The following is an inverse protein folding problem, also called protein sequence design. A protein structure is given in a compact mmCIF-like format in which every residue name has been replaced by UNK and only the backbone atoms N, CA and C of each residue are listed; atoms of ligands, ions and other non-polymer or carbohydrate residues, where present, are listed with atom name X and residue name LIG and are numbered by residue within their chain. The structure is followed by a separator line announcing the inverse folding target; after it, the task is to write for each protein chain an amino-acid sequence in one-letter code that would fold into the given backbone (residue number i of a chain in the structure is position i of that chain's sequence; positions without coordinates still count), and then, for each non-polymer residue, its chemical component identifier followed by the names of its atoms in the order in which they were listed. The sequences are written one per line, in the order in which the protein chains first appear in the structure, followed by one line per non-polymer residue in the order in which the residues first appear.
data_IF_280569461897
#
_entry.id   IF_280569461897
#
_cell.length_a   1.000
_cell.length_b   1.000
_cell.length_c   1.000
_cell.angle_alpha   90.00
_cell.angle_beta   90.00
_cell.angle_gamma   90.00
#
_symmetry.space_group_name_H-M   'P 1'
#
loop_
_entity.id
_entity.type
_entity.pdbx_description
1 polymer ?
#
# COMPACT_ATOMS: atom_id res chain seq x y z
N UNK A 1 6.45 16.43 -13.78
CA UNK A 1 5.85 16.38 -12.74
C UNK A 1 6.27 16.82 -11.28
N UNK A 2 5.62 17.34 -10.44
CA UNK A 2 6.40 17.95 -9.39
C UNK A 2 6.55 17.09 -8.31
N UNK A 3 7.90 16.91 -7.74
CA UNK A 3 8.08 15.66 -6.37
C UNK A 3 7.04 15.50 -5.43
N UNK A 4 5.92 16.78 -5.15
CA UNK A 4 4.40 16.45 -4.73
C UNK A 4 3.57 15.20 -5.00
N UNK A 5 3.17 15.88 -6.50
CA UNK A 5 2.52 15.61 -7.20
C UNK A 5 2.65 13.95 -7.28
N UNK A 6 4.07 13.26 -7.55
CA UNK A 6 4.39 11.96 -7.35
C UNK A 6 3.96 11.10 -6.64
N UNK A 7 4.43 11.85 -5.03
CA UNK A 7 3.84 11.31 -3.88
C UNK A 7 2.74 11.26 -3.85
N UNK A 8 2.08 11.88 -3.96
CA UNK A 8 0.40 11.81 -4.03
C UNK A 8 -0.20 10.71 -4.83
N UNK A 9 -0.12 10.48 -6.11
CA UNK A 9 -0.01 9.89 -6.82
C UNK A 9 0.02 8.15 -5.82
N UNK A 10 1.79 8.08 -5.90
CA UNK A 10 2.32 6.81 -4.91
C UNK A 10 0.92 6.25 -3.86
N UNK A 11 0.92 7.96 -3.18
CA UNK A 11 -0.04 7.44 -1.81
C UNK A 11 -1.32 6.68 -2.59
N UNK A 12 -2.36 7.22 -3.74
CA UNK A 12 -3.56 6.84 -3.77
C UNK A 12 -3.51 5.29 -4.62
N UNK A 13 -1.93 4.86 -5.69
CA UNK A 13 -2.09 3.47 -5.67
C UNK A 13 -1.75 2.81 -4.31
N UNK A 14 -1.05 2.95 -3.48
CA UNK A 14 -0.97 1.95 -2.11
C UNK A 14 -2.61 2.36 -1.57
N UNK A 15 -3.03 3.30 -1.44
CA UNK A 15 -4.73 2.71 -1.05
C UNK A 15 -5.25 2.23 -1.93
N UNK A 16 -4.80 1.63 -2.82
CA UNK A 16 -5.82 1.02 -4.64
C UNK A 16 -5.24 -1.06 -3.86
N UNK A 17 -4.00 -0.74 -3.77
CA UNK A 17 -3.31 -1.91 -3.61
C UNK A 17 -3.58 -2.64 -1.87
N UNK A 18 -4.08 -1.72 -0.96
CA UNK A 18 -4.47 -1.91 0.29
C UNK A 18 -5.68 -2.52 0.26
N UNK A 19 -6.80 -1.96 -0.60
CA UNK A 19 -8.00 -2.13 -0.79
C UNK A 19 -8.53 -3.68 -0.97
N UNK A 20 -7.32 -3.71 -2.37
CA UNK A 20 -7.32 -5.07 -2.91
C UNK A 20 -7.11 -5.86 -2.15
N UNK A 21 -5.81 -5.51 -1.71
CA UNK A 21 -5.36 -7.21 -0.93
C UNK A 21 -6.42 -7.40 0.53
N UNK A 22 -6.60 -5.97 1.07
CA UNK A 22 -7.81 -6.40 2.25
C UNK A 22 -9.03 -7.35 1.86
N UNK A 23 -9.35 -6.74 0.93
CA UNK A 23 -10.81 -7.54 0.30
C UNK A 23 -10.50 -8.60 -0.71
N UNK A 24 -9.64 -8.83 -0.76
CA UNK A 24 -9.05 -10.32 -1.07
C UNK A 24 -9.91 -11.89 -0.67
N UNK A 25 -10.95 -12.49 -1.36
CA UNK A 25 -10.82 -13.55 -0.25
C UNK A 25 -10.04 -14.12 -0.33
N UNK A 26 -10.17 -14.96 1.47
CA UNK A 26 -9.07 -16.02 1.35
C UNK A 26 -9.44 -17.64 1.39
N UNK A 27 -11.09 -17.37 0.90
CA UNK A 27 -11.96 -19.19 0.79
C UNK A 27 -11.13 -19.86 0.00
N UNK A 28 -10.85 -20.76 -0.44
CA UNK A 28 -10.53 -21.67 -1.16
C UNK A 28 -8.96 -21.22 -2.04
N UNK A 29 -8.15 -20.73 -0.95
CA UNK A 29 -6.51 -20.45 -1.10
C UNK A 29 -6.03 -21.66 0.18
N UNK A 30 -4.64 -21.86 -0.32
CA UNK A 30 -3.80 -22.26 0.45
C UNK A 30 -3.40 -21.56 1.43
N UNK A 31 -2.73 -22.11 2.62
CA UNK A 31 -2.37 -20.98 4.02
C UNK A 31 -0.85 -20.42 3.21
N UNK A 32 -0.48 -20.72 2.33
CA UNK A 32 1.08 -20.06 2.06
C UNK A 32 0.57 -19.19 0.50
N UNK A 33 -0.75 -19.61 -0.31
CA UNK A 33 -1.21 -18.19 -0.87
C UNK A 33 -2.09 -17.10 -0.12
N UNK A 34 -2.49 -17.41 1.08
CA UNK A 34 -3.01 -16.74 2.30
C UNK A 34 -1.59 -15.84 2.74
N UNK A 35 -0.39 -16.38 3.11
CA UNK A 35 0.94 -15.90 3.73
C UNK A 35 1.13 -14.68 2.77
N UNK A 36 1.14 -15.38 1.51
CA UNK A 36 1.53 -14.31 0.61
C UNK A 36 0.84 -13.03 0.36
N UNK A 37 -0.70 -13.17 0.59
CA UNK A 37 -1.79 -11.87 0.41
C UNK A 37 -1.09 -11.03 1.82
N UNK A 38 -1.19 -11.66 2.75
CA UNK A 38 -0.90 -10.98 3.98
C UNK A 38 0.75 -9.85 3.93
N UNK A 39 1.81 -10.84 4.10
CA UNK A 39 2.90 -10.11 3.34
C UNK A 39 2.93 -9.25 2.65
N UNK A 40 2.20 -9.08 1.60
CA UNK A 40 1.71 -8.07 0.51
C UNK A 40 1.00 -6.66 0.93
N UNK A 41 0.29 -6.90 1.41
CA UNK A 41 -0.60 -6.49 2.69
C UNK A 41 0.01 -5.42 3.47
N UNK A 42 0.88 -6.34 4.36
CA UNK A 42 2.11 -5.94 4.96
C UNK A 42 2.87 -4.43 4.71
N UNK A 43 3.06 -4.92 3.75
CA UNK A 43 3.89 -3.88 2.52
C UNK A 43 3.89 -2.95 2.19
N UNK A 44 2.31 -3.13 1.63
CA UNK A 44 1.83 -2.33 1.06
C UNK A 44 1.42 -0.86 2.04
N UNK A 45 0.99 -1.30 3.63
CA UNK A 45 0.82 -0.75 4.69
C UNK A 45 2.59 -0.04 5.09
N UNK A 46 2.73 -0.37 5.09
CA UNK A 46 4.64 0.13 5.53
C UNK A 46 5.04 1.12 4.35
N UNK A 47 4.77 0.71 3.00
CA UNK A 47 5.27 1.92 1.98
C UNK A 47 4.34 3.09 1.96
N UNK A 48 2.72 2.82 2.40
CA UNK A 48 1.81 3.82 2.21
C UNK A 48 2.47 4.88 3.65
N UNK A 49 2.50 4.35 4.77
CA UNK A 49 3.41 5.22 6.04
C UNK A 49 4.41 5.94 5.92
N UNK A 50 5.35 5.57 5.16
CA UNK A 50 6.70 6.06 4.64
C UNK A 50 6.57 7.36 3.41
N UNK A 51 5.43 7.34 2.58
CA UNK A 51 4.91 7.97 2.11
C UNK A 51 4.75 9.20 2.25
N UNK A 52 3.63 8.70 3.46
CA UNK A 52 2.84 9.86 3.91
C UNK A 52 3.85 10.63 5.10
N UNK A 53 4.58 10.03 5.43
CA UNK A 53 5.71 10.85 6.34
C UNK A 53 6.76 11.80 5.49
N UNK A 54 7.09 10.91 3.94
CA UNK A 54 8.24 11.89 3.10
C UNK A 54 6.79 13.08 2.40
N UNK A 55 5.54 12.70 2.22
CA UNK A 55 4.71 14.13 1.61
C UNK A 55 4.78 15.18 3.21
N UNK A 56 4.71 14.68 4.19
CA UNK A 56 4.58 15.93 5.46
C UNK A 56 5.91 16.35 5.42
N UNK A 57 7.40 15.82 5.41
CA UNK A 57 8.09 16.78 5.11
C UNK A 57 8.80 16.96 3.77
N UNK A 58 7.97 17.47 2.76
CA UNK A 58 7.87 17.98 1.78
C UNK A 58 7.21 19.26 1.21
N UNK A 59 6.30 19.57 2.18
CA UNK A 59 5.54 20.28 2.27
C UNK A 59 6.27 21.32 3.77
N UNK A 60 6.86 20.84 4.25
CA UNK A 60 7.66 21.87 5.40
C UNK A 60 8.62 22.56 4.57
#
# INVERSE_FOLDING_TARGET
MNRIKRIQSEIDQCKNDRHHLGACTTSGKSDEEIAHIDERFFLACEKFEALKAGLERSRK
#
